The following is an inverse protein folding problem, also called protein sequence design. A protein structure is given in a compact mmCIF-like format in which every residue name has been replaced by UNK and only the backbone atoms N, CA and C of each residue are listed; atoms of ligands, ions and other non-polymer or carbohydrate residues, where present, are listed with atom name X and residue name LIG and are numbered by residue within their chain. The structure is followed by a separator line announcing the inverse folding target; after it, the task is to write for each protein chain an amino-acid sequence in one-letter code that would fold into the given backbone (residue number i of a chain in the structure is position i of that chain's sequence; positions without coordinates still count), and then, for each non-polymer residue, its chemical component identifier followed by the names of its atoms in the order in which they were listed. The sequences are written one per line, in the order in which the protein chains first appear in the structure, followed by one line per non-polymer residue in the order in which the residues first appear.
data_IF_003039395149
#
_entry.id   IF_003039395149
#
_cell.length_a   1.000
_cell.length_b   1.000
_cell.length_c   1.000
_cell.angle_alpha   90.00
_cell.angle_beta   90.00
_cell.angle_gamma   90.00
#
_symmetry.space_group_name_H-M   'P 1'
#
loop_
_entity.id
_entity.type
_entity.pdbx_description
1 polymer ?
#
# COMPACT_ATOMS: atom_id res chain seq x y z
N UNK A 1 -15.66 -10.86 -3.27
CA UNK A 1 -16.16 -10.71 -1.71
C UNK A 1 -14.60 -10.09 -1.48
N UNK A 2 -14.28 -8.82 -0.81
CA UNK A 2 -13.29 -8.37 -0.72
C UNK A 2 -13.51 -9.16 0.87
N UNK A 3 -12.91 -10.46 1.61
CA UNK A 3 -12.91 -10.97 2.72
C UNK A 3 -12.85 -9.77 3.99
N UNK A 4 -13.36 -9.20 4.81
CA UNK A 4 -12.96 -8.27 5.44
C UNK A 4 -11.86 -8.42 6.54
N UNK A 5 -10.90 -7.56 5.76
CA UNK A 5 -9.75 -7.70 6.23
C UNK A 5 -9.65 -7.46 7.84
N UNK A 6 -9.32 -9.26 8.46
CA UNK A 6 -9.22 -8.98 9.94
C UNK A 6 -8.14 -8.10 10.20
N UNK A 7 -8.49 -7.41 11.21
CA UNK A 7 -7.07 -6.27 11.61
C UNK A 7 -6.34 -6.62 12.51
N UNK A 8 -5.92 -8.09 11.79
CA UNK A 8 -4.44 -8.93 12.40
C UNK A 8 -3.44 -8.14 11.62
N UNK A 9 -2.98 -7.17 11.96
CA UNK A 9 -1.60 -6.64 11.24
C UNK A 9 -0.76 -6.76 11.59
N UNK A 10 0.32 -8.09 11.04
CA UNK A 10 1.97 -8.38 11.43
C UNK A 10 3.03 -6.94 10.88
N UNK A 11 3.71 -7.34 11.62
CA UNK A 11 4.81 -6.22 12.09
C UNK A 11 5.73 -6.79 10.66
N UNK A 12 5.62 -5.85 9.60
CA UNK A 12 7.12 -6.30 7.85
C UNK A 12 8.27 -6.73 8.68
N UNK A 13 8.60 -5.87 10.06
CA UNK A 13 10.23 -6.28 10.31
C UNK A 13 10.07 -8.24 10.65
N UNK A 14 9.09 -8.46 11.36
CA UNK A 14 8.59 -10.01 11.86
C UNK A 14 8.97 -11.14 10.12
N UNK A 15 8.49 -10.61 9.27
CA UNK A 15 9.00 -11.44 7.76
C UNK A 15 10.72 -11.83 7.54
N UNK A 16 10.46 -13.29 6.52
CA UNK A 16 11.82 -13.59 5.63
C UNK A 16 12.74 -12.40 5.51
N UNK A 17 14.15 -12.14 5.69
CA UNK A 17 14.45 -11.40 4.57
C UNK A 17 14.21 -11.15 3.40
N UNK A 18 14.01 -12.31 2.47
CA UNK A 18 13.50 -12.53 1.19
C UNK A 18 11.98 -12.21 1.04
N UNK A 19 11.52 -12.12 1.99
CA UNK A 19 10.00 -11.88 1.90
C UNK A 19 9.48 -10.42 2.27
N UNK A 20 10.33 -10.00 3.26
CA UNK A 20 10.64 -7.99 3.14
C UNK A 20 10.72 -7.90 2.33
N UNK A 21 12.24 -7.69 1.21
CA UNK A 21 12.50 -6.94 -0.14
C UNK A 21 11.26 -7.34 -1.20
N UNK A 22 10.65 -7.90 -1.08
CA UNK A 22 8.99 -8.01 -1.91
C UNK A 22 8.20 -7.30 -1.50
N UNK A 23 7.85 -7.19 -0.40
CA UNK A 23 6.76 -6.60 0.39
C UNK A 23 7.10 -5.16 0.07
N UNK A 24 8.65 -4.77 0.38
CA UNK A 24 9.46 -2.97 0.14
C UNK A 24 9.21 -2.68 -0.90
N UNK A 25 9.19 -3.76 -1.70
CA UNK A 25 9.65 -3.39 -3.29
C UNK A 25 7.58 -3.20 -4.10
N UNK A 26 6.79 -3.76 -3.53
CA UNK A 26 5.34 -2.96 -3.62
C UNK A 26 5.24 -2.40 -2.97
N UNK A 27 5.57 -2.17 -1.59
CA UNK A 27 5.63 -0.50 -1.18
C UNK A 27 5.86 0.28 -1.81
N UNK A 28 7.36 0.38 -2.38
CA UNK A 28 7.25 1.46 -3.52
C UNK A 28 6.89 1.91 -4.53
N UNK A 29 6.02 0.95 -5.18
CA UNK A 29 5.10 0.97 -6.39
C UNK A 29 3.45 1.63 -5.53
N UNK A 30 3.68 1.41 -4.34
CA UNK A 30 2.39 2.33 -3.75
C UNK A 30 2.91 3.77 -3.36
N UNK A 31 4.07 3.75 -2.59
CA UNK A 31 4.40 5.23 -3.13
C UNK A 31 4.38 6.00 -4.31
N UNK A 32 5.26 5.48 -5.25
CA UNK A 32 4.62 6.29 -6.67
C UNK A 32 3.56 6.19 -6.80
N UNK A 33 2.19 5.66 -6.67
CA UNK A 33 1.22 6.22 -7.43
C UNK A 33 0.43 6.82 -6.37
N UNK A 34 0.65 7.23 -5.12
CA UNK A 34 0.43 7.78 -3.97
C UNK A 34 0.75 9.50 -3.98
N UNK A 35 2.20 8.95 -4.97
CA UNK A 35 3.00 10.69 -5.24
C UNK A 35 2.09 11.53 -6.84
N UNK A 36 2.31 10.16 -7.54
CA UNK A 36 1.49 10.94 -8.76
C UNK A 36 0.09 11.19 -8.76
N UNK A 37 -0.86 10.94 -7.93
CA UNK A 37 -2.42 11.27 -7.50
C UNK A 37 -1.84 12.50 -6.61
N UNK A 38 -0.85 12.76 -6.18
CA UNK A 38 -1.14 14.10 -5.22
C UNK A 38 -0.09 15.21 -6.48
N UNK A 39 0.76 15.14 -7.61
CA UNK A 39 1.17 15.86 -8.47
C UNK A 39 -0.16 16.26 -8.85
N UNK A 40 -0.84 15.64 -9.64
CA UNK A 40 -2.03 15.74 -10.34
C UNK A 40 -3.18 16.25 -9.59
N UNK A 41 -3.57 16.19 -8.31
CA UNK A 41 -4.30 16.90 -7.52
C UNK A 41 -3.55 19.00 -7.63
N UNK A 42 -2.70 18.65 -7.36
CA UNK A 42 -2.44 19.97 -8.21
C UNK A 42 -1.87 20.83 -9.02
N UNK A 43 -2.01 19.66 -9.97
CA UNK A 43 -2.03 19.98 -11.41
C UNK A 43 -3.41 20.61 -12.03
N UNK A 44 -4.09 20.01 -11.13
CA UNK A 44 -5.80 20.18 -11.60
C UNK A 44 -6.20 21.31 -11.17
N UNK A 45 -6.34 21.68 -9.99
CA UNK A 45 -6.46 22.98 -9.60
C UNK A 45 -6.00 24.37 -10.23
N UNK A 46 -4.88 24.32 -10.86
CA UNK A 46 -4.68 25.10 -11.63
C UNK A 46 -5.26 25.21 -13.05
N UNK A 47 -6.16 24.32 -13.68
CA UNK A 47 -6.86 24.79 -15.01
C UNK A 47 -8.29 24.36 -14.91
N UNK A 48 -8.69 24.99 -16.17
CA UNK A 48 -10.09 25.63 -16.23
C UNK A 48 -10.87 24.22 -15.99
N UNK A 49 -12.19 24.64 -15.54
CA UNK A 49 -13.06 23.99 -15.41
C UNK A 49 -13.26 22.51 -16.12
N UNK A 50 -12.91 22.53 -17.91
CA UNK A 50 -13.04 21.57 -18.11
C UNK A 50 -12.16 20.15 -18.45
N UNK A 51 -10.69 20.79 -18.15
CA UNK A 51 -9.43 20.00 -17.57
C UNK A 51 -9.35 19.15 -16.68
N UNK A 52 -9.79 20.37 -15.47
CA UNK A 52 -9.65 19.98 -14.40
C UNK A 52 -11.09 18.92 -13.60
N UNK A 53 -11.86 18.83 -14.48
CA UNK A 53 -12.64 17.60 -14.66
C UNK A 53 -12.18 16.19 -14.89
N UNK A 54 -11.40 15.84 -15.98
CA UNK A 54 -10.50 15.03 -16.68
C UNK A 54 -9.45 14.88 -15.67
N UNK A 55 -8.94 15.97 -15.18
CA UNK A 55 -8.26 15.41 -13.97
C UNK A 55 -8.45 14.91 -12.44
N UNK A 56 -9.74 15.12 -12.41
CA UNK A 56 -10.41 14.42 -10.94
C UNK A 56 -10.75 13.20 -11.87
N UNK A 57 -11.19 13.09 -12.65
CA UNK A 57 -11.49 11.50 -13.16
C UNK A 57 -10.09 10.15 -13.02
N UNK A 58 -9.13 11.21 -13.34
CA UNK A 58 -7.84 10.27 -13.22
C UNK A 58 -7.56 9.84 -11.77
N UNK A 59 -7.51 10.89 -11.01
CA UNK A 59 -7.52 10.86 -9.35
C UNK A 59 -8.73 9.69 -8.90
N UNK A 60 -9.83 9.95 -9.09
CA UNK A 60 -10.17 9.06 -8.78
C UNK A 60 -9.87 7.78 -9.24
N UNK A 61 -9.69 7.27 -10.43
CA UNK A 61 -8.96 5.95 -11.30
C UNK A 61 -7.66 5.34 -10.39
N UNK A 62 -6.87 6.50 -9.92
CA UNK A 62 -5.90 6.41 -8.82
C UNK A 62 -5.76 6.33 -7.56
N UNK A 63 -7.31 6.46 -7.06
CA UNK A 63 -7.73 6.28 -5.66
C UNK A 63 -7.82 4.95 -5.63
N UNK A 64 -8.45 4.28 -6.75
CA UNK A 64 -9.20 2.71 -6.52
C UNK A 64 -7.60 1.81 -6.83
N UNK A 65 -6.79 2.42 -7.68
CA UNK A 65 -5.51 1.67 -7.85
C UNK A 65 -4.99 1.61 -6.60
N UNK A 66 -4.72 2.50 -5.62
CA UNK A 66 -3.75 2.47 -4.63
C UNK A 66 -4.44 1.80 -3.33
N UNK A 67 -5.85 1.57 -3.31
CA UNK A 67 -6.20 0.85 -2.35
C UNK A 67 -6.18 -0.80 -3.02
N UNK A 68 -6.10 -0.58 -4.15
CA UNK A 68 -5.40 -2.07 -4.89
C UNK A 68 -4.73 -2.13 -4.43
N UNK A 69 -3.73 -1.44 -4.61
CA UNK A 69 -1.95 -2.33 -4.31
C UNK A 69 -2.03 -2.22 -2.73
N UNK A 70 -2.73 -1.77 -1.80
CA UNK A 70 -2.78 -1.87 -0.48
C UNK A 70 -3.46 -3.15 -0.17
N UNK A 71 -4.35 -3.57 -0.53
CA UNK A 71 -4.61 -4.72 -0.47
C UNK A 71 -3.78 -6.13 -0.83
N UNK A 72 -3.40 -5.96 -2.21
CA UNK A 72 -2.79 -6.40 -2.68
C UNK A 72 -1.46 -6.98 -1.64
N UNK A 73 -0.96 -5.79 -1.19
CA UNK A 73 0.00 -5.63 0.00
C UNK A 73 0.25 -6.89 0.76
N UNK A 74 -1.32 -6.73 2.01
CA UNK A 74 -1.69 -7.43 2.59
C UNK A 74 -1.70 -8.66 2.80
N UNK A 75 -2.57 -9.12 1.60
CA UNK A 75 -2.83 -10.54 1.46
C UNK A 75 -1.00 -10.95 1.09
N UNK A 76 -0.13 -10.51 0.61
CA UNK A 76 1.06 -10.75 0.02
C UNK A 76 1.90 -11.43 1.64
N UNK A 77 1.50 -10.30 2.28
CA UNK A 77 2.48 -10.45 3.74
C UNK A 77 1.26 -11.74 4.44
N UNK A 78 0.33 -11.98 4.42
CA UNK A 78 -0.67 -12.69 4.73
C UNK A 78 -0.05 -14.59 4.13
N UNK A 79 -0.16 -14.19 2.97
CA UNK A 79 0.30 -15.70 2.42
C UNK A 79 2.03 -15.83 2.79
N UNK A 80 2.93 -14.83 2.75
CA UNK A 80 3.93 -15.59 3.38
C UNK A 80 4.08 -16.52 4.85
N UNK A 81 3.52 -15.38 5.43
CA UNK A 81 2.92 -15.87 6.78
C UNK A 81 2.17 -17.62 7.09
N UNK A 82 1.52 -17.07 6.25
CA UNK A 82 0.57 -18.63 6.36
C UNK A 82 1.66 -19.76 5.77
N UNK A 83 2.80 -19.61 4.80
CA UNK A 83 3.84 -20.63 4.45
C UNK A 83 5.17 -20.54 5.22
N UNK A 84 5.12 -19.98 6.44
CA UNK A 84 6.42 -20.10 7.51
C UNK A 84 5.95 -21.32 8.43
N UNK A 85 6.54 -21.86 8.91
CA UNK A 85 7.05 -23.33 9.85
C UNK A 85 7.27 -22.54 11.01
N UNK A 86 7.05 -21.29 11.49
CA UNK A 86 6.70 -20.96 12.69
C UNK A 86 5.44 -19.50 12.65
N UNK A 87 5.56 -19.36 14.11
CA UNK A 87 4.10 -18.28 14.32
C UNK A 87 4.89 -17.05 14.05
N UNK A 88 4.30 -16.08 13.02
CA UNK A 88 4.75 -14.60 13.28
C UNK A 88 3.58 -13.76 14.24
N UNK A 89 4.18 -13.26 15.64
CA UNK A 89 3.19 -12.66 15.69
C UNK A 89 2.49 -11.16 15.17
N UNK A 90 1.27 -10.96 15.96
CA UNK A 90 0.33 -10.19 15.32
C UNK A 90 0.83 -9.14 16.16
N UNK A 91 0.29 -7.80 15.78
CA UNK A 91 0.32 -6.46 16.44
C UNK A 91 -1.10 -5.83 16.26
N UNK A 92 -1.55 -5.60 17.63
CA UNK A 92 -2.69 -4.50 17.50
C UNK A 92 -2.67 -3.08 17.11
N UNK A 93 -2.52 -2.97 15.66
CA UNK A 93 -2.66 -1.41 15.39
C UNK A 93 -3.50 -1.33 14.20
N UNK A 94 -3.54 -0.10 13.86
CA UNK A 94 -4.39 0.22 12.45
C UNK A 94 -3.28 0.41 11.38
N UNK A 95 -2.28 0.67 11.75
CA UNK A 95 -1.20 0.51 10.58
C UNK A 95 -0.51 -0.57 9.53
N UNK A 96 -1.36 -0.86 8.61
CA UNK A 96 -0.92 -1.73 7.69
C UNK A 96 0.36 -2.47 7.02
N UNK A 97 0.84 -0.65 7.27
CA UNK A 97 2.49 -0.77 6.40
C UNK A 97 3.26 -0.85 7.79
N UNK A 98 3.01 -1.05 8.72
CA UNK A 98 3.45 -0.94 10.20
C UNK A 98 4.83 -1.34 9.97
N UNK A 99 6.37 -0.45 10.56
CA UNK A 99 7.57 -0.93 10.87
C UNK A 99 8.35 -1.23 8.79
N UNK A 100 7.17 -0.88 7.87
CA UNK A 100 7.87 -0.88 6.37
C UNK A 100 8.12 0.65 5.89
N UNK A 101 7.68 1.38 6.98
CA UNK A 101 7.96 3.16 6.78
C UNK A 101 9.32 3.53 7.04
N UNK A 102 10.32 2.88 8.41
CA UNK A 102 11.62 2.72 8.62
C UNK A 102 12.77 2.19 8.02
N UNK A 103 12.03 1.15 7.01
CA UNK A 103 12.73 0.69 5.90
C UNK A 103 13.14 1.57 4.44
N UNK A 104 12.85 2.67 4.84
CA UNK A 104 13.04 4.06 3.59
C UNK A 104 14.60 4.27 3.54
N UNK A 105 15.45 3.85 4.66
CA UNK A 105 16.81 4.73 4.58
C UNK A 105 17.66 3.57 4.46
N UNK A 106 17.33 2.45 3.74
CA UNK A 106 18.53 1.40 3.52
C UNK A 106 18.46 1.29 1.82
#
# INVERSE_FOLDING_TARGET
MINEIDPRIYNFKNLKLEDQVVVASQFKIFLLVKKEKEDLKETADKQNSLTKFLYEVAIEELDEVEEKIKVTIIQTIISFIENYDYFVKELETDDYFYGLEDSKDE
#
